data_IF_719989985919
#
_entry.id   IF_719989985919
#
_cell.length_a   1.000
_cell.length_b   1.000
_cell.length_c   1.000
_cell.angle_alpha   90.00
_cell.angle_beta   90.00
_cell.angle_gamma   90.00
#
_symmetry.space_group_name_H-M   'P 1'
#
loop_
_entity.id
_entity.type
_entity.pdbx_description
1 polymer ?
#
# COMPACT_ATOMS: atom_id res chain seq x y z
N UNK A 1 -31.69 21.20 -14.82
CA UNK A 1 -30.34 21.42 -14.74
C UNK A 1 -29.52 20.23 -15.23
N UNK A 2 -28.63 20.73 -16.13
CA UNK A 2 -28.15 19.05 -16.33
C UNK A 2 -26.65 18.90 -15.16
N UNK A 3 -26.32 17.95 -14.49
CA UNK A 3 -25.62 17.88 -13.73
C UNK A 3 -24.17 17.51 -14.67
N UNK A 4 -24.04 17.12 -15.32
CA UNK A 4 -22.84 17.04 -16.35
C UNK A 4 -22.55 18.40 -17.21
N UNK A 5 -20.73 18.43 -16.70
CA UNK A 5 -20.33 19.50 -17.43
C UNK A 5 -20.61 19.21 -18.97
N UNK A 6 -20.06 19.89 -19.90
CA UNK A 6 -20.11 20.03 -21.40
C UNK A 6 -19.12 18.81 -21.73
N UNK A 7 -18.29 19.17 -21.56
CA UNK A 7 -17.42 17.63 -21.90
C UNK A 7 -17.80 16.13 -21.56
N UNK A 8 -18.25 15.85 -20.34
CA UNK A 8 -19.19 14.54 -20.03
C UNK A 8 -20.56 14.70 -20.48
N UNK A 9 -21.24 15.33 -20.74
CA UNK A 9 -22.26 15.75 -22.12
C UNK A 9 -22.00 15.02 -23.40
N UNK A 10 -20.34 15.70 -24.09
CA UNK A 10 -20.21 15.32 -25.52
C UNK A 10 -19.60 13.91 -25.35
N UNK A 11 -19.04 12.89 -24.21
CA UNK A 11 -18.14 11.94 -24.05
C UNK A 11 -19.27 10.81 -23.83
N UNK A 12 -20.72 11.30 -22.88
CA UNK A 12 -22.06 10.66 -22.91
C UNK A 12 -22.37 10.06 -24.49
N UNK A 13 -23.09 11.70 -25.44
CA UNK A 13 -23.65 11.41 -26.55
C UNK A 13 -22.73 10.54 -27.46
N UNK A 14 -21.19 10.15 -27.64
CA UNK A 14 -20.46 9.65 -28.10
C UNK A 14 -20.43 8.37 -28.07
N UNK A 15 -20.94 7.90 -26.72
CA UNK A 15 -20.94 6.57 -25.99
C UNK A 15 -21.89 5.81 -26.63
N UNK A 16 -23.18 6.53 -26.40
CA UNK A 16 -24.42 6.52 -27.09
C UNK A 16 -24.15 5.71 -28.66
N UNK A 17 -23.90 6.73 -29.17
CA UNK A 17 -23.82 6.65 -30.80
C UNK A 17 -22.79 5.21 -30.72
N UNK A 18 -21.66 4.94 -30.42
CA UNK A 18 -20.84 3.77 -30.40
C UNK A 18 -21.42 2.57 -30.11
N UNK A 19 -22.37 2.83 -28.71
CA UNK A 19 -23.64 1.97 -28.09
C UNK A 19 -24.26 1.31 -29.72
N UNK A 20 -25.03 2.14 -29.81
CA UNK A 20 -26.31 2.04 -30.99
C UNK A 20 -25.61 1.65 -31.95
N UNK A 21 -24.63 1.88 -32.65
CA UNK A 21 -24.24 1.35 -33.95
C UNK A 21 -23.36 -0.46 -33.74
N UNK A 22 -22.59 -0.32 -32.56
CA UNK A 22 -22.23 -1.35 -32.41
C UNK A 22 -23.47 -2.65 -32.29
N UNK A 23 -24.72 -2.24 -31.83
CA UNK A 23 -26.23 -2.90 -31.61
C UNK A 23 -26.46 -2.98 -33.06
N UNK A 24 -26.19 -2.09 -34.27
CA UNK A 24 -26.88 -2.68 -35.30
C UNK A 24 -28.43 -1.71 -35.37
N UNK A 25 -28.30 -0.24 -35.04
CA UNK A 25 -29.23 0.21 -34.43
C UNK A 25 -29.09 1.63 -35.55
N UNK A 26 -28.47 1.82 -36.43
CA UNK A 26 -28.00 2.62 -36.97
C UNK A 26 -29.01 3.65 -37.83
N UNK A 27 -30.37 4.19 -37.80
CA UNK A 27 -31.44 4.89 -38.32
C UNK A 27 -31.28 5.39 -36.64
N UNK A 28 -31.22 5.30 -35.54
CA UNK A 28 -31.00 5.56 -34.60
C UNK A 28 -30.20 6.27 -34.19
N UNK A 29 -28.89 6.11 -34.99
CA UNK A 29 -27.31 6.38 -34.20
C UNK A 29 -27.22 7.43 -35.20
N UNK A 30 -27.69 7.49 -36.41
CA UNK A 30 -27.68 8.75 -37.62
C UNK A 30 -28.92 9.55 -37.09
N UNK A 31 -29.61 9.46 -36.74
CA UNK A 31 -30.50 10.29 -36.17
C UNK A 31 -30.18 11.23 -35.25
N UNK A 32 -29.73 10.81 -34.02
CA UNK A 32 -28.89 10.94 -32.84
C UNK A 32 -28.01 11.62 -33.36
N UNK A 33 -27.13 11.65 -34.15
CA UNK A 33 -25.98 12.52 -34.84
C UNK A 33 -26.66 13.71 -35.04
N UNK A 34 -27.42 13.61 -35.99
CA UNK A 34 -28.22 14.98 -36.64
C UNK A 34 -28.50 15.94 -35.64
N UNK A 35 -29.39 15.00 -34.52
CA UNK A 35 -29.51 16.04 -33.55
C UNK A 35 -29.09 17.11 -33.00
N UNK A 36 -27.54 16.18 -32.65
CA UNK A 36 -26.73 16.96 -32.55
C UNK A 36 -25.55 17.36 -32.55
N UNK A 37 -25.81 18.14 -34.16
CA UNK A 37 -25.02 18.14 -34.88
C UNK A 37 -23.39 17.95 -34.97
N UNK A 38 -22.99 16.81 -34.79
CA UNK A 38 -21.61 15.74 -34.54
C UNK A 38 -21.49 15.26 -36.28
N UNK A 39 -20.56 16.11 -36.91
CA UNK A 39 -19.86 15.66 -37.97
C UNK A 39 -19.46 14.18 -38.09
N UNK A 40 -19.34 13.50 -39.29
CA UNK A 40 -18.55 12.10 -39.40
C UNK A 40 -16.96 11.76 -38.55
N UNK A 41 -16.50 13.31 -39.43
CA UNK A 41 -15.16 13.02 -39.21
C UNK A 41 -14.45 12.96 -37.85
N UNK A 42 -15.78 13.34 -36.52
CA UNK A 42 -15.38 13.04 -35.53
C UNK A 42 -15.55 11.56 -34.84
N UNK A 43 -15.91 10.70 -35.68
CA UNK A 43 -15.97 9.73 -35.81
C UNK A 43 -14.78 8.64 -36.26
N UNK A 44 -13.48 8.88 -36.57
CA UNK A 44 -12.68 7.98 -37.05
C UNK A 44 -12.69 6.63 -36.30
N UNK A 45 -12.16 5.79 -36.99
CA UNK A 45 -12.27 4.22 -36.43
C UNK A 45 -11.55 4.20 -35.40
N UNK A 46 -10.05 4.81 -34.86
CA UNK A 46 -9.66 4.71 -33.59
C UNK A 46 -10.35 5.62 -32.69
N UNK A 47 -11.68 6.85 -33.14
CA UNK A 47 -12.59 7.65 -31.83
C UNK A 47 -13.67 6.00 -31.56
N UNK A 48 -14.32 5.69 -32.46
CA UNK A 48 -15.21 4.45 -31.97
C UNK A 48 -14.79 3.61 -31.41
N UNK A 49 -13.66 3.13 -31.79
CA UNK A 49 -13.07 2.03 -30.81
C UNK A 49 -12.62 2.09 -29.48
N UNK A 50 -12.09 3.44 -29.13
CA UNK A 50 -12.20 4.20 -27.95
C UNK A 50 -13.26 4.48 -27.01
N UNK A 51 -14.69 4.58 -27.60
CA UNK A 51 -16.17 4.60 -27.05
C UNK A 51 -16.91 3.24 -27.26
N UNK A 52 -16.78 2.24 -28.24
CA UNK A 52 -16.92 1.03 -27.71
C UNK A 52 -16.66 0.07 -26.88
N UNK A 53 -18.31 -0.28 -26.08
CA UNK A 53 -17.98 -0.76 -25.25
C UNK A 53 -18.14 0.25 -23.92
N UNK A 54 -18.02 1.64 -24.06
CA UNK A 54 -17.47 2.26 -22.92
C UNK A 54 -19.02 2.82 -22.09
N UNK A 55 -20.29 2.83 -22.35
CA UNK A 55 -21.33 2.73 -22.16
C UNK A 55 -21.69 1.40 -21.24
N UNK A 56 -21.17 0.15 -21.94
CA UNK A 56 -21.81 -0.78 -20.93
C UNK A 56 -20.70 -1.13 -19.87
N UNK A 57 -19.14 -0.90 -20.22
CA UNK A 57 -18.87 -0.72 -18.95
C UNK A 57 -18.55 0.06 -17.44
N UNK A 58 -19.09 1.78 -18.04
CA UNK A 58 -20.03 2.57 -17.27
C UNK A 58 -21.03 1.97 -16.48
N UNK A 59 -22.20 1.32 -17.54
CA UNK A 59 -23.17 0.82 -16.95
C UNK A 59 -23.06 -0.39 -15.88
N UNK A 60 -22.36 -0.91 -16.18
CA UNK A 60 -21.69 -2.49 -15.04
C UNK A 60 -21.06 -1.95 -13.84
N UNK A 61 -20.27 -0.64 -14.07
CA UNK A 61 -19.89 -0.14 -12.67
C UNK A 61 -20.51 0.75 -12.21
N UNK A 62 -22.06 1.41 -12.77
CA UNK A 62 -22.86 1.64 -11.67
C UNK A 62 -23.70 1.03 -11.25
N UNK A 63 -24.10 -0.68 -11.79
CA UNK A 63 -24.51 -1.59 -10.97
C UNK A 63 -23.90 -2.36 -10.13
N UNK A 64 -22.44 -2.58 -10.42
CA UNK A 64 -21.60 -2.54 -9.35
C UNK A 64 -21.86 -1.73 -7.82
N UNK A 65 -21.64 -0.66 -7.94
CA UNK A 65 -21.69 0.61 -6.83
C UNK A 65 -23.26 0.51 -6.31
N UNK A 66 -24.26 0.52 -6.95
CA UNK A 66 -25.87 0.15 -6.76
C UNK A 66 -25.63 -1.06 -5.42
N UNK A 67 -25.20 -2.24 -5.92
CA UNK A 67 -25.27 -2.97 -5.71
C UNK A 67 -24.41 -3.17 -4.26
N UNK A 68 -23.67 -2.26 -4.19
CA UNK A 68 -22.34 -2.91 -3.16
C UNK A 68 -22.86 -2.05 -1.96
N UNK A 69 -23.93 -0.30 -2.59
CA UNK A 69 -24.64 0.53 -1.52
C UNK A 69 -25.77 0.16 -0.89
N UNK A 70 -26.47 -0.91 -1.78
CA UNK A 70 -27.45 -1.80 -0.98
C UNK A 70 -27.08 -2.82 -0.22
N UNK A 71 -25.80 -3.19 -0.04
CA UNK A 71 -24.90 -3.87 0.67
C UNK A 71 -24.61 -3.90 1.70
N UNK A 72 -24.35 -2.64 1.69
CA UNK A 72 -23.76 -1.43 2.88
C UNK A 72 -25.06 -1.16 3.57
N UNK A 73 -26.12 -0.87 3.29
CA UNK A 73 -27.53 -0.24 3.34
C UNK A 73 -27.71 -1.28 4.68
N UNK A 74 -28.10 -3.00 3.60
CA UNK A 74 -28.30 -4.02 4.64
C UNK A 74 -27.53 -4.12 5.51
N UNK A 75 -26.29 -4.50 5.48
CA UNK A 75 -25.44 -4.25 6.50
C UNK A 75 -25.38 -3.45 7.85
N UNK A 76 -25.56 -1.80 7.37
CA UNK A 76 -25.62 -0.81 8.77
C UNK A 76 -27.23 -0.84 9.51
N UNK A 77 -28.24 -1.88 8.74
CA UNK A 77 -29.38 -2.13 9.44
C UNK A 77 -29.64 -3.28 9.95
N UNK A 78 -28.87 -4.59 9.92
CA UNK A 78 -28.30 -5.39 10.66
C UNK A 78 -27.50 -4.70 12.23
N UNK A 79 -25.93 -4.10 11.56
CA UNK A 79 -25.41 -3.66 12.76
C UNK A 79 -25.96 -2.96 13.47
N UNK A 80 -27.28 -2.02 13.23
CA UNK A 80 -28.40 -0.95 14.03
C UNK A 80 -29.05 -2.10 14.50
N UNK A 81 -29.57 -2.81 14.38
CA UNK A 81 -30.28 -3.82 14.74
C UNK A 81 -29.56 -4.61 16.04
N UNK A 82 -28.57 -4.93 15.52
CA UNK A 82 -27.52 -5.64 16.29
C UNK A 82 -27.25 -5.06 17.63
N UNK A 83 -26.84 -3.26 17.58
CA UNK A 83 -26.58 -2.54 18.53
C UNK A 83 -27.40 -2.22 19.59
N UNK A 84 -28.88 -1.92 18.64
CA UNK A 84 -30.26 -2.01 19.54
C UNK A 84 -30.49 -3.54 20.74
N UNK A 85 -30.02 -4.69 20.33
CA UNK A 85 -30.27 -5.49 20.91
C UNK A 85 -28.78 -5.86 21.85
N UNK A 86 -27.91 -5.71 21.86
CA UNK A 86 -26.60 -5.73 22.36
C UNK A 86 -26.87 -5.33 23.92
N UNK A 87 -26.66 -6.38 24.83
CA UNK A 87 -26.16 -6.54 26.10
C UNK A 87 -24.53 -6.25 26.57
N UNK A 88 -24.53 -6.01 27.44
CA UNK A 88 -22.78 -5.66 28.07
C UNK A 88 -21.90 -6.96 28.02
N UNK A 89 -22.75 -8.02 27.96
CA UNK A 89 -21.96 -9.42 27.77
C UNK A 89 -21.75 -9.45 26.53
N UNK A 90 -22.80 -9.33 25.55
CA UNK A 90 -22.71 -9.58 24.21
C UNK A 90 -21.31 -8.77 23.32
N UNK A 91 -21.33 -7.26 24.12
CA UNK A 91 -20.52 -6.46 23.26
C UNK A 91 -18.91 -7.18 24.03
N UNK A 92 -18.32 -7.91 24.96
CA UNK A 92 -17.77 -8.53 25.90
C UNK A 92 -17.05 -9.13 24.77
N UNK A 93 -18.01 -10.03 24.56
CA UNK A 93 -17.58 -11.30 23.48
C UNK A 93 -17.27 -11.05 22.07
N UNK A 94 -17.90 -9.97 21.75
CA UNK A 94 -17.24 -9.28 20.14
C UNK A 94 -15.64 -8.39 19.80
N UNK A 95 -15.47 -8.05 21.04
CA UNK A 95 -13.72 -7.60 21.02
C UNK A 95 -12.80 -8.91 21.27
N UNK A 96 -13.11 -9.15 19.78
CA UNK A 96 -12.24 -10.23 19.35
C UNK A 96 -10.67 -9.04 19.47
N UNK A 97 -10.05 -9.48 20.31
CA UNK A 97 -8.87 -8.94 20.64
C UNK A 97 -8.03 -8.82 19.08
N UNK A 98 -8.38 -7.30 18.56
CA UNK A 98 -7.36 -7.63 17.14
C UNK A 98 -6.00 -7.85 17.15
N UNK A 99 -5.83 -7.21 17.99
CA UNK A 99 -4.21 -6.93 18.48
C UNK A 99 -3.43 -7.89 18.33
N UNK A 100 -4.48 -8.95 18.65
CA UNK A 100 -3.99 -10.55 18.81
C UNK A 100 -3.96 -11.33 17.81
N UNK A 101 -4.58 -10.96 16.47
CA UNK A 101 -4.95 -11.47 15.42
C UNK A 101 -3.80 -12.16 14.65
N UNK A 102 -3.43 -13.35 13.69
CA UNK A 102 -2.76 -13.71 13.02
C UNK A 102 -3.35 -14.13 12.08
N UNK A 103 -2.75 -14.05 10.92
CA UNK A 103 -3.10 -14.45 9.26
C UNK A 103 -3.55 -16.39 9.53
N UNK A 104 -4.30 -16.77 9.39
CA UNK A 104 -5.12 -18.02 8.45
C UNK A 104 -4.85 -19.02 7.57
N UNK A 105 -4.66 -19.95 7.14
CA UNK A 105 -4.84 -20.71 5.77
C UNK A 105 -5.98 -21.15 6.38
N UNK A 106 -6.92 -21.34 5.21
CA UNK A 106 -6.45 -21.17 3.94
C UNK A 106 -6.83 -19.83 3.58
N UNK A 107 -6.38 -19.28 2.56
CA UNK A 107 -6.73 -17.70 2.29
C UNK A 107 -8.09 -17.32 2.10
N UNK A 108 -8.76 -16.24 2.01
CA UNK A 108 -10.58 -15.98 1.92
C UNK A 108 -10.48 -16.03 0.46
N UNK A 109 -9.27 -15.70 -0.81
CA UNK A 109 -9.56 -14.82 -1.74
C UNK A 109 -8.03 -15.73 -1.99
N UNK A 110 -7.86 -16.14 -3.26
CA UNK A 110 -7.07 -16.60 -4.28
C UNK A 110 -7.10 -15.97 -5.47
N UNK A 111 -6.56 -15.01 -6.00
CA UNK A 111 -7.20 -14.00 -6.94
C UNK A 111 -6.20 -14.36 -8.36
N UNK A 112 -6.31 -14.19 -9.46
CA UNK A 112 -5.54 -15.19 -10.78
C UNK A 112 -5.91 -14.02 -11.89
N UNK A 113 -4.84 -12.98 -12.06
CA UNK A 113 -4.94 -12.23 -13.41
C UNK A 113 -3.63 -12.04 -14.15
N UNK A 114 -2.86 -12.05 -13.68
CA UNK A 114 -1.19 -11.20 -13.43
C UNK A 114 -0.81 -12.54 -14.02
N UNK A 115 0.41 -12.03 -15.42
CA UNK A 115 0.63 -13.39 -16.28
C UNK A 115 2.38 -13.56 -16.11
N UNK A 116 2.65 -12.64 -14.93
CA UNK A 116 3.90 -12.72 -13.95
C UNK A 116 4.01 -12.55 -12.74
N UNK A 117 5.34 -12.35 -12.73
CA UNK A 117 5.42 -12.79 -11.13
C UNK A 117 5.00 -11.75 -10.01
N UNK A 118 3.95 -11.46 -9.03
CA UNK A 118 3.67 -10.60 -8.42
C UNK A 118 4.96 -9.88 -7.60
N UNK A 119 5.53 -8.52 -8.13
CA UNK A 119 6.61 -8.14 -7.17
C UNK A 119 6.56 -7.48 -5.99
N UNK A 120 5.09 -6.39 -5.75
CA UNK A 120 4.95 -5.81 -4.86
C UNK A 120 3.06 -5.96 -4.52
N UNK A 121 2.89 -5.25 -3.46
CA UNK A 121 1.34 -4.82 -3.01
C UNK A 121 1.17 -3.25 -2.03
N UNK A 122 0.29 -2.69 -2.69
CA UNK A 122 -0.36 -2.06 -1.70
C UNK A 122 -1.52 -1.63 -1.32
N UNK A 123 -1.67 -1.47 -0.18
CA UNK A 123 -3.50 -1.34 0.07
C UNK A 123 -3.98 0.06 0.01
N UNK A 124 -4.96 0.51 -0.57
CA UNK A 124 -5.61 1.86 -0.23
C UNK A 124 -5.49 2.31 1.09
N UNK A 125 -5.32 3.53 1.66
CA UNK A 125 -5.09 3.76 3.13
C UNK A 125 -7.01 3.90 3.82
N UNK A 126 -7.59 4.53 2.64
CA UNK A 126 -8.92 4.43 3.22
C UNK A 126 -9.56 2.97 2.68
N UNK A 127 -9.95 2.97 1.30
CA UNK A 127 -10.94 2.10 0.38
C UNK A 127 -10.28 0.41 0.74
N UNK A 128 -11.33 -0.27 0.18
CA UNK A 128 -11.12 -1.92 -0.02
C UNK A 128 -9.87 -1.86 -1.60
N UNK A 129 -9.57 -1.16 -1.67
CA UNK A 129 -8.69 -1.31 -2.57
C UNK A 129 -7.26 -2.02 -2.90
N UNK A 130 -6.61 -2.56 -3.28
CA UNK A 130 -5.03 -3.26 -3.21
C UNK A 130 -4.69 -3.19 -4.55
N UNK A 131 -3.50 -2.67 -4.95
CA UNK A 131 -2.85 -1.90 -6.02
C UNK A 131 -1.78 -3.56 -6.05
N UNK A 132 -1.06 -4.57 -7.16
CA UNK A 132 -0.40 -5.31 -7.14
C UNK A 132 0.06 -4.78 -8.44
N UNK A 133 1.42 -4.59 -8.20
CA UNK A 133 2.77 -4.64 -9.22
C UNK A 133 3.37 -6.07 -9.78
N UNK A 134 4.09 -6.23 -11.20
CA UNK A 134 3.97 -7.43 -11.56
C UNK A 134 5.24 -7.50 -12.77
N UNK A 135 5.70 -8.68 -12.93
CA UNK A 135 6.74 -8.28 -14.02
C UNK A 135 6.35 -8.64 -15.70
N UNK A 136 4.87 -8.85 -15.58
CA UNK A 136 3.82 -8.59 -16.70
C UNK A 136 4.09 -7.45 -17.73
N UNK A 137 4.82 -6.04 -16.62
CA UNK A 137 4.78 -4.54 -16.80
C UNK A 137 3.44 -4.26 -16.46
N UNK A 138 2.66 -4.51 -16.02
CA UNK A 138 1.38 -3.96 -15.46
C UNK A 138 0.96 -3.83 -13.88
N UNK A 139 -0.19 -3.41 -13.67
CA UNK A 139 -0.37 -2.96 -11.85
C UNK A 139 -1.65 -2.82 -11.83
N UNK A 140 -2.50 -3.79 -11.27
CA UNK A 140 -3.50 -4.65 -11.12
C UNK A 140 -3.85 -3.95 -10.02
N UNK A 141 -5.58 -3.45 -9.79
CA UNK A 141 -6.47 -2.53 -8.85
C UNK A 141 -7.48 -3.71 -8.44
N UNK A 142 -7.54 -3.83 -7.35
CA UNK A 142 -8.62 -5.34 -6.51
C UNK A 142 -9.20 -5.06 -5.81
N UNK A 143 -10.40 -5.52 -5.40
CA UNK A 143 -10.98 -4.87 -4.40
C UNK A 143 -11.26 -6.25 -3.14
N UNK A 144 -10.12 -5.81 -2.36
CA UNK A 144 -10.21 -7.11 -1.46
C UNK A 144 -11.01 -7.68 -0.89
N UNK A 145 -12.18 -6.78 -0.28
CA UNK A 145 -13.34 -7.35 0.25
C UNK A 145 -14.29 -8.19 -0.50
N UNK A 146 -14.70 -7.55 -1.62
CA UNK A 146 -15.31 -8.41 -2.85
C UNK A 146 -14.60 -9.86 -3.66
N UNK A 147 -13.31 -9.72 -3.47
CA UNK A 147 -12.36 -10.45 -4.52
C UNK A 147 -12.27 -10.58 -5.76
N UNK A 148 -12.51 -9.25 -6.08
CA UNK A 148 -12.80 -9.00 -7.60
C UNK A 148 -11.35 -8.14 -8.38
N UNK A 149 -11.11 -8.18 -9.40
CA UNK A 149 -10.39 -7.50 -10.08
C UNK A 149 -10.91 -6.30 -10.55
N UNK A 150 -10.57 -4.62 -10.22
CA UNK A 150 -11.63 -3.64 -10.73
C UNK A 150 -11.01 -2.98 -11.77
N UNK A 151 -9.44 -3.44 -12.12
CA UNK A 151 -8.71 -2.32 -13.08
C UNK A 151 -7.24 -3.35 -12.80
N UNK A 152 -7.08 -2.88 -14.84
CA UNK A 152 -5.58 -2.95 -14.80
C UNK A 152 -5.07 -1.74 -15.83
N UNK A 153 -3.97 -1.27 -14.69
CA UNK A 153 -3.23 -0.26 -15.26
C UNK A 153 -1.83 -0.54 -16.21
N UNK A 154 -2.11 0.31 -17.26
CA UNK A 154 -0.72 -0.34 -18.02
C UNK A 154 -0.15 1.11 -18.83
N UNK A 155 0.97 0.77 -18.62
CA UNK A 155 2.00 2.67 -18.85
C UNK A 155 3.95 2.47 -19.16
N UNK A 156 4.15 1.02 -17.59
CA UNK A 156 5.36 1.01 -17.72
C UNK A 156 5.71 -0.34 -18.72
N UNK A 157 6.70 0.05 -19.49
CA UNK A 157 7.22 -1.23 -20.44
C UNK A 157 8.08 -2.08 -19.95
N UNK A 158 8.74 -2.32 -18.94
CA UNK A 158 9.39 -3.09 -18.35
C UNK A 158 8.64 -3.50 -16.99
N UNK A 159 9.21 -4.58 -16.12
CA UNK A 159 8.13 -5.29 -15.08
C UNK A 159 7.94 -4.25 -13.63
N UNK A 160 6.89 -4.28 -13.21
CA UNK A 160 6.77 -3.15 -12.04
C UNK A 160 7.48 -3.77 -10.64
N UNK A 161 8.51 -3.12 -10.18
CA UNK A 161 9.41 -3.83 -9.23
C UNK A 161 8.56 -3.17 -7.78
N UNK A 162 7.70 -1.54 -7.37
CA UNK A 162 7.06 -1.30 -5.96
C UNK A 162 6.01 -0.77 -6.66
N UNK A 163 4.97 -0.39 -5.71
CA UNK A 163 3.92 0.22 -5.67
C UNK A 163 3.90 0.53 -4.22
N UNK A 164 2.74 1.83 -3.92
CA UNK A 164 2.67 2.27 -2.88
C UNK A 164 1.58 3.59 -2.87
N UNK A 165 0.73 3.47 -2.02
CA UNK A 165 -0.23 4.39 -1.70
C UNK A 165 0.24 5.47 -0.96
N UNK A 166 -0.17 6.70 -1.07
CA UNK A 166 0.39 8.44 -0.39
C UNK A 166 -0.52 9.48 -1.13
N UNK A 167 0.13 10.45 -0.93
CA UNK A 167 -0.29 11.79 -1.32
C UNK A 167 -0.08 12.40 -0.41
N UNK A 168 -0.61 13.91 -1.15
CA UNK A 168 -1.05 14.88 -0.33
C UNK A 168 -2.07 15.36 0.15
N UNK A 169 -2.05 15.83 1.66
CA UNK A 169 -3.44 15.74 1.77
C UNK A 169 -4.78 16.35 1.42
N UNK A 170 -5.58 14.99 1.33
CA UNK A 170 -6.81 15.28 0.37
C UNK A 170 -6.68 14.76 -0.92
N UNK A 171 -5.93 13.98 -1.46
CA UNK A 171 -5.27 13.41 -2.79
C UNK A 171 -4.57 12.44 -2.17
N UNK A 172 -5.10 10.95 -2.39
CA UNK A 172 -4.48 9.66 -2.47
C UNK A 172 -4.86 9.39 -3.84
N UNK A 173 -2.63 8.94 -3.74
CA UNK A 173 -1.94 9.12 -5.55
C UNK A 173 -1.50 7.36 -5.04
N UNK A 174 -1.54 6.55 -6.54
CA UNK A 174 -0.43 5.33 -6.66
C UNK A 174 0.66 6.05 -7.13
N UNK A 175 1.78 5.57 -6.39
CA UNK A 175 3.17 5.69 -7.14
C UNK A 175 3.61 4.16 -7.75
N UNK A 176 3.91 3.80 -8.87
CA UNK A 176 4.66 3.35 -9.15
C UNK A 176 6.22 3.11 -9.37
N UNK A 177 7.44 2.03 -9.37
CA UNK A 177 8.07 1.97 -10.18
C UNK A 177 8.99 0.68 -10.77
N UNK A 178 9.36 1.07 -11.73
CA UNK A 178 9.61 0.00 -12.70
C UNK A 178 10.89 -0.13 -13.41
N UNK A 179 11.68 -1.70 -13.89
CA UNK A 179 12.99 -1.67 -13.83
C UNK A 179 12.73 -0.54 -15.57
N UNK A 180 11.75 0.01 -16.15
CA UNK A 180 12.09 1.09 -17.09
C UNK A 180 12.87 2.40 -17.00
N UNK A 181 13.46 2.60 -15.62
CA UNK A 181 13.80 3.31 -15.04
C UNK A 181 12.96 4.72 -14.34
N UNK A 182 12.10 4.41 -15.11
CA UNK A 182 10.77 5.35 -14.30
C UNK A 182 9.97 5.44 -13.10
N UNK A 183 9.46 6.66 -12.43
CA UNK A 183 8.53 5.97 -11.26
C UNK A 183 7.40 6.82 -12.25
N UNK A 184 6.39 6.15 -11.80
CA UNK A 184 4.66 6.65 -12.45
C UNK A 184 3.72 6.98 -11.22
N UNK A 185 3.01 8.30 -11.52
CA UNK A 185 1.93 8.90 -10.09
C UNK A 185 0.65 8.22 -11.51
N UNK A 186 -0.01 7.85 -10.34
CA UNK A 186 -1.47 7.75 -11.00
C UNK A 186 -2.47 8.36 -10.01
N UNK A 187 -3.74 9.11 -10.89
CA UNK A 187 -4.69 8.91 -9.85
C UNK A 187 -6.18 7.90 -10.25
N UNK A 188 -6.42 7.43 -8.53
CA UNK A 188 -6.91 6.70 -8.65
C UNK A 188 -8.89 7.20 -8.92
N UNK A 189 -8.97 8.79 -8.66
CA UNK A 189 -10.06 9.61 -9.01
C UNK A 189 -10.31 9.63 -10.32
N UNK A 190 -9.06 10.00 -10.71
CA UNK A 190 -9.30 9.74 -12.43
C UNK A 190 -9.10 8.35 -13.22
N UNK A 191 -9.59 7.77 -12.62
CA UNK A 191 -9.36 6.62 -13.76
C UNK A 191 -7.88 5.51 -13.52
N UNK A 192 -7.03 5.83 -12.62
CA UNK A 192 -5.94 5.51 -12.59
C UNK A 192 -4.55 5.95 -14.16
N UNK A 193 -5.09 7.38 -13.95
CA UNK A 193 -4.60 7.98 -15.33
C UNK A 193 -3.32 8.32 -14.75
N UNK A 194 -2.17 7.84 -15.40
CA UNK A 194 -0.88 8.61 -15.46
C UNK A 194 -0.68 10.15 -15.28
N UNK A 195 -0.57 10.81 -14.21
CA UNK A 195 -0.90 12.04 -13.64
C UNK A 195 0.61 12.61 -14.38
N UNK A 196 1.67 12.00 -13.79
CA UNK A 196 3.34 11.80 -14.01
C UNK A 196 4.24 10.81 -13.75
N UNK A 197 5.48 11.37 -14.88
CA UNK A 197 6.34 10.02 -14.83
C UNK A 197 6.90 10.93 -14.41
N UNK A 198 8.46 10.29 -13.24
CA UNK A 198 9.64 11.10 -12.86
C UNK A 198 10.72 10.15 -13.30
N UNK A 199 11.76 11.17 -13.99
CA UNK A 199 13.00 10.97 -14.69
C UNK A 199 14.17 11.15 -14.07
N UNK A 200 15.46 10.29 -13.68
CA UNK A 200 16.25 10.48 -13.48
C UNK A 200 17.58 9.72 -12.49
N UNK A 201 16.91 8.39 -12.39
CA UNK A 201 18.22 7.74 -11.70
C UNK A 201 18.33 6.59 -13.10
N UNK A 202 19.45 6.20 -13.05
CA UNK A 202 20.36 5.81 -13.86
C UNK A 202 20.46 4.18 -14.41
N UNK A 203 19.65 3.70 -13.29
CA UNK A 203 19.01 2.12 -13.22
C UNK A 203 18.26 1.92 -12.85
N UNK A 204 17.73 0.47 -12.65
CA UNK A 204 16.04 0.29 -12.35
C UNK A 204 15.80 0.44 -10.90
N UNK A 205 15.02 1.19 -10.64
CA UNK A 205 13.88 1.44 -9.25
C UNK A 205 13.68 0.06 -8.81
N UNK A 206 13.84 -0.22 -7.06
CA UNK A 206 13.94 -1.01 -6.78
C UNK A 206 12.59 -1.49 -5.51
N UNK A 207 12.60 0.28 -5.24
CA UNK A 207 11.11 0.84 -4.08
C UNK A 207 10.82 2.07 -4.20
N UNK A 208 10.05 2.44 -4.52
CA UNK A 208 8.87 3.66 -3.85
C UNK A 208 7.84 3.68 -2.91
N UNK A 209 8.27 4.81 -1.97
CA UNK A 209 7.38 5.19 -0.55
C UNK A 209 7.20 6.62 -0.97
N UNK A 210 5.67 7.00 -0.34
CA UNK A 210 5.19 8.29 0.23
C UNK A 210 5.54 8.48 1.35
N UNK A 211 6.56 9.43 1.73
CA UNK A 211 6.49 9.51 2.97
C UNK A 211 5.58 10.26 3.30
N UNK A 212 5.60 9.85 4.64
CA UNK A 212 4.55 9.81 5.59
C UNK A 212 4.28 11.74 6.17
N UNK A 213 2.89 11.93 7.14
CA UNK A 213 3.04 13.42 7.32
C UNK A 213 2.87 14.35 7.14
N UNK A 214 3.54 14.82 5.69
CA UNK A 214 3.26 15.85 5.63
C UNK A 214 3.02 16.57 4.42
N UNK A 215 3.50 15.48 3.21
CA UNK A 215 4.90 16.23 2.58
C UNK A 215 4.31 15.48 0.84
N UNK A 216 4.23 16.43 0.49
CA UNK A 216 4.06 15.71 -1.28
C UNK A 216 5.62 15.30 -1.48
N UNK A 217 6.15 14.64 -0.31
CA UNK A 217 7.55 14.24 -0.70
C UNK A 217 7.40 12.75 -0.94
N UNK A 218 8.12 12.41 -2.38
CA UNK A 218 8.24 10.36 -2.57
C UNK A 218 9.97 10.27 -2.53
N UNK A 219 9.84 9.26 -1.88
CA UNK A 219 11.20 8.48 -1.91
C UNK A 219 10.88 7.66 -2.57
N UNK A 220 12.49 7.01 -3.32
CA UNK A 220 13.13 6.13 -4.31
C UNK A 220 14.10 5.29 -3.96
N UNK A 221 14.66 4.14 -4.41
CA UNK A 221 15.69 3.65 -4.02
C UNK A 221 15.87 2.75 -5.52
N UNK A 222 17.40 2.99 -6.11
CA UNK A 222 17.54 2.29 -6.82
C UNK A 222 18.88 1.49 -7.29
N UNK A 223 19.22 0.57 -8.29
CA UNK A 223 20.01 -0.14 -8.42
C UNK A 223 21.70 0.72 -9.28
N UNK A 224 20.93 1.67 -9.41
CA UNK A 224 22.07 3.20 -9.41
C UNK A 224 22.72 3.41 -8.09
N UNK A 225 22.46 2.83 -7.07
CA UNK A 225 23.23 2.93 -5.70
C UNK A 225 23.09 3.97 -5.03
N UNK A 226 22.12 4.57 -5.80
CA UNK A 226 21.28 6.01 -4.93
C UNK A 226 20.06 6.06 -4.48
N UNK A 227 19.48 6.74 -3.31
CA UNK A 227 18.17 7.33 -3.01
C UNK A 227 17.82 8.71 -3.40
N UNK A 228 16.82 8.70 -4.16
CA UNK A 228 15.70 10.37 -4.21
C UNK A 228 15.10 10.00 -3.60
N UNK A 229 15.13 11.81 -3.38
CA UNK A 229 13.85 12.28 -2.75
C UNK A 229 12.90 13.15 -3.89
N UNK A 230 12.11 13.10 -4.10
CA UNK A 230 11.27 13.53 -5.27
C UNK A 230 10.39 14.65 -4.39
N UNK A 231 9.58 15.76 -5.43
CA UNK A 231 8.34 16.42 -4.87
C UNK A 231 7.61 15.53 -5.82
N UNK A 232 6.40 15.59 -5.58
CA UNK A 232 5.02 14.17 -6.44
C UNK A 232 4.60 15.42 -6.95
N UNK A 233 4.11 16.54 -6.63
CA UNK A 233 3.64 17.89 -6.75
C UNK A 233 4.62 18.51 -8.43
N UNK A 234 5.60 18.77 -7.98
CA UNK A 234 6.19 19.37 -8.99
C UNK A 234 6.96 18.40 -10.32
N UNK A 235 7.07 16.98 -9.70
CA UNK A 235 7.94 15.71 -10.38
C UNK A 235 9.13 15.83 -10.85
N UNK A 236 9.99 17.07 -9.58
CA UNK A 236 11.18 17.20 -9.37
C UNK A 236 11.68 16.31 -8.55
N UNK A 237 13.42 16.05 -8.65
CA UNK A 237 14.44 15.41 -7.45
C UNK A 237 14.73 16.87 -6.74
N UNK A 238 14.66 16.65 -5.66
CA UNK A 238 14.79 17.60 -4.83
C UNK A 238 16.29 17.04 -4.06
N UNK A 239 16.44 15.75 -4.13
CA UNK A 239 17.83 15.43 -3.05
C UNK A 239 18.24 13.84 -4.01
N UNK A 240 19.64 14.06 -3.86
CA UNK A 240 19.83 12.73 -4.45
C UNK A 240 20.77 12.42 -2.83
N UNK A 241 20.64 11.26 -2.36
CA UNK A 241 21.56 10.73 -0.94
C UNK A 241 22.50 9.13 -1.81
N UNK A 242 23.74 9.54 -1.31
CA UNK A 242 24.77 8.80 -1.78
C UNK A 242 25.63 8.65 -0.60
N UNK A 243 26.03 6.91 -0.49
CA UNK A 243 26.82 6.11 0.31
C UNK A 243 26.93 4.92 0.40
N UNK A 244 25.49 4.52 -0.17
CA UNK A 244 25.55 2.57 -0.58
C UNK A 244 26.94 2.54 -2.24
N UNK A 245 27.13 1.49 -1.59
CA UNK A 245 28.35 1.22 -2.78
C UNK A 245 27.93 -0.38 -3.82
N UNK A 246 26.53 -0.92 -3.23
CA UNK A 246 25.98 -1.32 -4.57
C UNK A 246 24.80 -1.48 -4.70
N UNK A 247 23.67 -1.91 -5.42
CA UNK A 247 22.39 -1.87 -5.54
C UNK A 247 21.47 -1.54 -4.08
N UNK A 248 21.02 -0.78 -3.86
CA UNK A 248 19.67 -0.16 -3.34
C UNK A 248 18.24 -1.39 -3.46
N UNK A 249 18.53 -1.60 -2.83
CA UNK A 249 16.63 -2.66 -2.69
C UNK A 249 15.63 -2.08 -2.26
N UNK A 250 15.49 -1.42 -0.74
CA UNK A 250 14.48 -1.48 -0.41
C UNK A 250 14.45 -0.23 0.28
N UNK A 251 13.58 1.34 0.43
CA UNK A 251 13.56 2.24 1.13
C UNK A 251 12.32 2.25 2.48
N UNK A 252 12.43 2.24 3.36
CA UNK A 252 11.46 2.41 4.45
C UNK A 252 11.05 3.95 5.27
N UNK A 253 10.19 5.09 4.47
CA UNK A 253 10.19 6.36 5.34
C UNK A 253 9.71 6.34 7.26
N UNK A 254 10.35 6.93 8.23
CA UNK A 254 9.81 6.38 9.44
C UNK A 254 8.61 7.90 9.04
N UNK A 255 7.61 7.13 10.54
CA UNK A 255 6.01 7.78 10.81
C UNK A 255 6.15 8.91 10.57
N UNK A 256 6.92 9.74 10.89
CA UNK A 256 7.22 11.51 11.32
C UNK A 256 7.61 12.04 9.45
N UNK A 257 8.48 11.54 8.57
CA UNK A 257 8.99 11.19 8.04
C UNK A 257 9.96 12.32 7.54
N UNK A 258 10.78 12.02 9.42
CA UNK A 258 11.91 12.52 9.86
C UNK A 258 13.56 11.43 9.03
N UNK A 259 12.86 10.51 9.05
CA UNK A 259 13.75 9.42 8.65
C UNK A 259 13.85 8.57 7.50
N UNK A 260 14.60 8.06 6.69
CA UNK A 260 14.41 7.04 5.83
C UNK A 260 15.77 6.00 6.32
N UNK A 261 14.94 4.36 6.16
CA UNK A 261 15.74 3.44 6.31
C UNK A 261 15.70 3.05 4.85
N UNK A 262 17.64 2.59 4.40
CA UNK A 262 17.66 1.86 3.29
C UNK A 262 18.26 0.51 3.43
N UNK A 263 18.06 -0.37 2.37
CA UNK A 263 18.88 -1.66 2.60
C UNK A 263 19.92 -1.84 1.03
N UNK A 264 20.31 -2.56 1.08
CA UNK A 264 21.07 -2.96 -0.10
C UNK A 264 22.30 -4.25 -0.35
N UNK A 265 22.48 -4.37 -1.82
CA UNK A 265 23.56 -5.64 -1.94
C UNK A 265 24.77 -5.43 -1.83
N UNK A 266 25.18 -4.49 -0.64
CA UNK A 266 26.56 -4.05 -0.21
C UNK A 266 25.81 -4.44 1.63
N UNK A 267 25.30 -5.42 1.38
CA UNK A 267 24.82 -6.26 3.21
C UNK A 267 25.20 -4.88 4.11
N UNK A 268 24.93 -3.74 3.65
CA UNK A 268 24.25 -2.64 4.65
C UNK A 268 22.93 -1.94 4.81
N UNK A 269 22.71 -1.64 5.96
CA UNK A 269 21.42 -0.93 6.37
C UNK A 269 22.22 0.52 6.96
N UNK A 270 21.46 1.30 6.12
CA UNK A 270 21.84 2.88 6.24
C UNK A 270 20.45 3.70 6.84
N UNK A 271 20.70 4.58 8.01
CA UNK A 271 19.58 5.49 8.32
C UNK A 271 20.13 6.59 8.20
N UNK A 272 18.98 7.69 7.29
CA UNK A 272 19.26 9.02 6.87
C UNK A 272 18.53 10.01 7.61
N UNK A 273 18.78 10.81 7.89
CA UNK A 273 18.03 12.30 8.62
C UNK A 273 17.76 12.65 7.47
N UNK A 274 16.19 13.31 7.27
CA UNK A 274 16.04 13.96 5.83
C UNK A 274 15.69 15.45 6.07
N UNK A 275 15.33 15.42 8.02
CA UNK A 275 14.56 16.96 8.21
C UNK A 275 16.11 17.83 7.91
N UNK A 276 17.02 17.84 7.93
CA UNK A 276 18.21 18.66 7.73
C UNK A 276 18.45 18.77 6.29
N UNK A 277 18.18 20.05 5.44
CA UNK A 277 17.90 19.89 3.60
C UNK A 277 18.88 20.09 2.68
N UNK A 278 20.27 19.61 3.43
CA UNK A 278 22.00 19.78 3.55
C UNK A 278 22.22 18.28 3.38
N UNK A 279 22.19 17.48 4.30
CA UNK A 279 22.39 16.06 4.69
C UNK A 279 22.10 15.12 3.59
N UNK A 280 23.36 14.49 3.10
CA UNK A 280 23.58 13.45 2.34
C UNK A 280 23.94 12.53 2.63
N UNK A 281 24.59 12.47 3.88
CA UNK A 281 25.34 11.54 4.26
C UNK A 281 24.38 10.69 4.69
N UNK A 282 24.72 9.16 5.29
CA UNK A 282 23.80 8.49 6.05
C UNK A 282 24.19 8.74 8.23
N UNK A 283 22.91 9.54 8.71
CA UNK A 283 22.70 8.86 10.14
C UNK A 283 24.10 7.91 10.64
N UNK A 284 23.76 6.91 10.37
CA UNK A 284 24.28 5.74 10.87
C UNK A 284 24.22 4.54 9.52
N UNK A 285 25.20 3.59 9.95
CA UNK A 285 25.59 2.49 8.88
C UNK A 285 25.59 1.14 9.49
N UNK A 286 24.91 0.09 9.49
CA UNK A 286 24.70 -0.69 10.10
C UNK A 286 24.97 -2.09 9.23
N UNK A 287 26.23 -3.00 10.28
CA UNK A 287 26.75 -3.75 9.97
C UNK A 287 26.36 -4.98 10.34
N UNK A 288 26.65 -6.45 9.71
CA UNK A 288 25.54 -7.98 10.44
C UNK A 288 25.32 -8.81 9.26
N UNK A 289 24.32 -8.44 8.44
CA UNK A 289 24.63 -9.36 7.31
C UNK A 289 25.40 -10.21 7.05
N UNK A 290 25.44 -11.42 6.37
CA UNK A 290 26.23 -12.03 5.02
C UNK A 290 26.10 -12.15 3.97
N UNK A 291 24.90 -11.52 3.64
CA UNK A 291 24.61 -11.47 1.92
C UNK A 291 23.63 -10.51 2.49
N UNK A 292 23.04 -10.19 1.05
CA UNK A 292 22.50 -9.00 0.37
C UNK A 292 20.95 -9.14 1.08
N UNK A 293 20.67 -7.82 1.47
CA UNK A 293 19.43 -7.63 2.08
C UNK A 293 18.22 -6.67 1.42
N UNK A 294 17.57 -8.09 1.13
CA UNK A 294 15.75 -7.48 0.11
C UNK A 294 14.54 -6.63 0.77
N UNK A 295 15.05 -6.28 1.97
CA UNK A 295 13.85 -5.67 2.31
C UNK A 295 14.01 -5.09 4.02
N UNK A 296 13.41 -3.79 4.51
CA UNK A 296 13.85 -3.20 5.86
C UNK A 296 12.34 -2.62 5.85
N UNK A 297 12.47 -2.52 7.39
CA UNK A 297 11.00 -1.92 7.64
C UNK A 297 11.66 -0.97 8.87
N UNK A 298 11.01 -0.10 9.79
CA UNK A 298 11.04 0.68 10.53
C UNK A 298 10.14 0.45 11.49
N UNK A 299 10.16 -0.19 12.96
CA UNK A 299 9.44 -0.54 13.73
C UNK A 299 8.60 0.58 14.46
N UNK A 300 6.86 0.75 14.12
CA UNK A 300 5.92 1.44 14.64
C UNK A 300 6.62 1.44 16.04
N UNK A 301 5.57 2.91 16.57
CA UNK A 301 6.31 3.30 18.20
C UNK A 301 5.43 2.20 18.84
N UNK A 302 3.84 1.05 18.39
CA UNK A 302 3.14 0.37 19.12
C UNK A 302 4.12 -0.56 19.46
N UNK A 303 5.50 -1.16 19.05
CA UNK A 303 6.51 -2.25 19.08
C UNK A 303 7.48 -1.93 19.92
N UNK A 304 7.44 -1.02 20.94
CA UNK A 304 8.58 -0.26 21.53
C UNK A 304 8.52 -1.20 22.55
N UNK A 305 7.54 -1.11 23.32
CA UNK A 305 7.15 -1.71 24.44
C UNK A 305 7.87 -3.49 24.33
N UNK A 306 7.58 -3.70 23.57
CA UNK A 306 7.93 -4.92 23.48
C UNK A 306 9.28 -5.77 23.17
N UNK A 307 10.05 -4.57 21.98
CA UNK A 307 11.75 -4.57 21.70
C UNK A 307 12.45 -3.87 22.30
N UNK A 308 12.10 -2.67 23.43
CA UNK A 308 12.68 -2.15 24.31
C UNK A 308 13.24 -3.20 25.33
N UNK A 309 13.26 -4.37 26.32
CA UNK A 309 13.36 -5.45 26.63
C UNK A 309 14.52 -5.70 25.97
N UNK A 310 13.95 -6.48 24.85
CA UNK A 310 15.07 -7.19 24.32
C UNK A 310 16.47 -6.57 23.95
N UNK A 311 15.94 -4.92 23.51
CA UNK A 311 17.42 -4.18 23.47
C UNK A 311 18.17 -3.88 24.79
N UNK A 312 18.01 -4.81 26.25
CA UNK A 312 18.64 -4.44 27.04
C UNK A 312 18.38 -2.61 27.35
N UNK A 313 16.99 -2.29 27.17
CA UNK A 313 16.52 -0.74 27.58
C UNK A 313 15.81 -1.22 29.03
N UNK A 314 15.64 -0.03 29.71
CA UNK A 314 14.51 -0.45 31.46
C UNK A 314 13.73 0.22 31.09
N UNK A 315 13.35 1.14 30.00
CA UNK A 315 11.90 1.74 29.69
C UNK A 315 11.68 2.00 28.32
N UNK A 316 10.85 1.88 27.26
CA UNK A 316 10.54 1.67 26.09
C UNK A 316 10.69 3.48 25.82
N UNK A 317 11.41 3.27 24.84
CA UNK A 317 11.68 4.95 24.05
C UNK A 317 9.95 5.65 24.06
N UNK A 318 10.43 6.59 23.66
CA UNK A 318 8.53 7.19 23.97
C UNK A 318 7.81 7.17 22.55
N UNK A 319 6.77 7.40 22.62
CA UNK A 319 6.02 7.15 21.12
C UNK A 319 6.16 8.29 20.17
N UNK A 320 6.68 9.60 20.56
CA UNK A 320 6.66 10.31 20.01
C UNK A 320 8.21 10.57 18.78
N UNK A 321 9.39 9.70 19.87
CA UNK A 321 10.27 8.88 18.75
C UNK A 321 10.15 8.50 17.69
N UNK A 322 10.60 8.28 16.77
CA UNK A 322 10.96 7.79 15.30
C UNK A 322 12.07 6.78 14.96
N UNK A 323 12.06 5.57 14.43
CA UNK A 323 13.25 5.36 13.48
C UNK A 323 14.11 4.61 15.21
N UNK A 324 13.40 4.25 16.15
CA UNK A 324 14.39 3.56 17.48
C UNK A 324 14.55 2.00 17.02
N UNK A 325 13.85 1.54 16.73
CA UNK A 325 14.32 0.22 16.07
C UNK A 325 13.63 -0.21 14.18
N UNK A 326 14.76 -1.13 14.15
CA UNK A 326 14.53 -1.53 12.59
C UNK A 326 14.61 -3.02 12.78
N UNK A 327 13.80 -3.37 11.40
CA UNK A 327 13.97 -4.96 11.14
C UNK A 327 14.23 -5.20 9.93
N UNK A 328 15.60 -5.93 9.41
CA UNK A 328 15.99 -6.39 8.22
C UNK A 328 15.84 -8.07 7.87
N UNK A 329 15.60 -8.40 6.67
CA UNK A 329 15.34 -9.52 6.12
C UNK A 329 16.25 -9.27 4.90
N UNK A 330 16.90 -10.76 4.56
CA UNK A 330 18.52 -11.26 3.55
C UNK A 330 18.41 -12.34 3.12
N UNK A 331 19.30 -12.73 2.24
CA UNK A 331 19.40 -13.68 1.81
C UNK A 331 20.35 -14.57 2.32
N UNK A 332 20.79 -14.43 3.47
CA UNK A 332 21.38 -15.37 4.67
C UNK A 332 20.31 -15.81 5.37
N UNK A 333 19.12 -15.73 4.98
CA UNK A 333 17.76 -16.20 5.81
C UNK A 333 17.48 -16.23 7.11
N UNK A 334 17.83 -15.27 7.59
CA UNK A 334 17.83 -14.40 8.61
C UNK A 334 17.31 -12.93 8.72
N UNK A 335 16.05 -12.61 9.63
CA UNK A 335 16.21 -11.08 10.36
C UNK A 335 17.05 -10.87 11.54
N UNK A 336 16.92 -9.88 11.17
CA UNK A 336 17.96 -8.94 11.94
C UNK A 336 17.55 -7.79 12.59
N UNK A 337 17.45 -7.60 14.59
CA UNK A 337 16.56 -6.48 14.57
C UNK A 337 17.41 -5.44 15.05
N UNK A 338 17.36 -4.39 15.19
CA UNK A 338 18.31 -3.00 14.89
C UNK A 338 17.84 -2.12 15.83
N UNK A 339 19.03 -1.84 16.85
CA UNK A 339 18.45 0.06 17.37
C UNK A 339 19.12 1.19 16.75
N UNK A 340 18.45 2.49 17.08
CA UNK A 340 19.05 3.51 16.65
C UNK A 340 20.49 3.78 17.40
N UNK A 341 21.23 3.23 18.08
CA UNK A 341 22.26 3.17 18.86
C UNK A 341 23.27 2.11 17.85
N UNK A 342 23.36 1.72 16.53
CA UNK A 342 24.01 0.97 16.11
C UNK A 342 24.11 -0.37 16.24
N UNK A 343 23.36 -1.02 16.98
CA UNK A 343 23.56 -2.02 17.38
C UNK A 343 22.37 -2.95 17.03
N UNK A 344 22.87 -4.28 16.49
CA UNK A 344 22.06 -5.23 16.20
C UNK A 344 22.01 -6.39 17.42
N UNK A 345 20.84 -6.71 18.28
CA UNK A 345 20.17 -7.17 19.81
C UNK A 345 19.63 -8.11 19.50
N UNK A 346 19.07 -8.38 18.23
CA UNK A 346 18.56 -10.29 17.91
C UNK A 346 18.69 -10.81 16.11
N UNK A 347 18.94 -11.68 16.47
CA UNK A 347 18.76 -12.64 14.92
C UNK A 347 17.84 -13.44 14.93
N UNK A 348 16.80 -13.43 14.46
CA UNK A 348 15.67 -13.90 14.21
C UNK A 348 15.85 -15.29 12.81
N UNK A 349 16.18 -16.77 13.61
CA UNK A 349 16.55 -18.27 12.77
C UNK A 349 15.29 -18.56 12.50
N UNK A 350 14.91 -19.16 11.06
CA UNK A 350 14.16 -20.25 11.05
C UNK A 350 13.29 -20.52 9.38
N UNK A 351 14.11 -19.40 8.15
CA UNK A 351 13.68 -19.30 6.83
C UNK A 351 14.56 -20.27 6.57
N UNK A 352 14.49 -21.09 5.72
CA UNK A 352 15.40 -21.86 4.96
C UNK A 352 15.56 -21.39 3.55
N UNK A 353 14.89 -20.42 3.44
CA UNK A 353 15.75 -19.47 2.16
C UNK A 353 15.46 -18.05 2.10
N UNK A 354 15.72 -17.04 1.32
CA UNK A 354 15.87 -16.04 1.49
C UNK A 354 14.46 -15.52 1.66
N UNK A 355 14.71 -13.85 2.52
CA UNK A 355 13.65 -13.41 2.94
C UNK A 355 13.46 -12.50 2.18
N UNK A 356 11.99 -11.95 1.56
CA UNK A 356 11.69 -11.16 0.63
C UNK A 356 11.13 -10.19 1.14
N UNK A 357 10.05 -10.05 2.22
CA UNK A 357 9.04 -8.94 2.93
C UNK A 357 9.11 -9.12 4.45
N UNK A 358 9.07 -7.99 4.83
CA UNK A 358 8.89 -7.79 6.37
C UNK A 358 7.65 -6.62 6.38
N UNK A 359 6.71 -7.04 7.50
CA UNK A 359 5.76 -6.26 7.88
C UNK A 359 5.61 -6.32 9.74
N UNK A 360 5.74 -5.06 10.36
CA UNK A 360 5.09 -5.14 11.26
C UNK A 360 3.57 -5.00 11.87
N UNK A 361 3.46 -6.24 12.83
CA UNK A 361 1.70 -5.92 12.96
C UNK A 361 1.31 -4.61 13.89
N UNK A 362 0.17 -4.05 13.08
CA UNK A 362 -0.52 -2.74 13.80
C UNK A 362 -0.51 -2.56 15.34
N UNK A 363 -0.94 -4.00 15.67
CA UNK A 363 -0.47 -3.92 17.46
C UNK A 363 0.68 -4.14 17.92
N UNK A 364 1.79 -4.49 16.68
CA UNK A 364 2.93 -4.25 17.26
C UNK A 364 3.31 -5.54 18.12
N UNK A 365 3.18 -6.53 18.55
CA UNK A 365 3.36 -7.95 19.12
C UNK A 365 3.80 -8.39 18.29
N UNK A 366 3.73 -8.72 17.31
CA UNK A 366 3.77 -9.50 15.98
C UNK A 366 5.12 -9.05 14.54
N UNK A 367 5.76 -9.64 14.04
CA UNK A 367 6.50 -9.30 13.21
C UNK A 367 6.24 -10.47 12.10
N UNK A 368 5.66 -10.09 11.40
CA UNK A 368 5.80 -10.74 9.91
C UNK A 368 6.80 -11.16 8.66
N UNK A 369 6.88 -12.00 8.17
CA UNK A 369 8.28 -12.54 6.88
C UNK A 369 7.31 -13.31 5.86
N UNK A 370 7.89 -12.98 4.99
CA UNK A 370 7.96 -13.86 3.73
C UNK A 370 8.83 -14.53 3.22
N UNK A 371 9.12 -15.27 2.37
CA UNK A 371 10.52 -16.12 1.84
C UNK A 371 9.91 -17.03 1.29
N UNK A 372 11.13 -16.87 0.47
CA UNK A 372 11.10 -17.98 -0.85
C UNK A 372 11.48 -19.57 -0.59
N UNK A 373 11.29 -19.52 0.93
CA UNK A 373 11.08 -21.24 0.98
C UNK A 373 9.55 -21.19 0.83
N UNK A 374 8.54 -20.82 0.45
CA UNK A 374 7.26 -20.86 0.38
C UNK A 374 6.39 -20.55 1.43
N UNK A 375 6.82 -19.88 2.85
CA UNK A 375 6.09 -19.74 4.23
C UNK A 375 6.09 -18.17 4.19
N UNK A 376 5.21 -18.17 5.11
CA UNK A 376 4.96 -16.62 5.60
C UNK A 376 4.88 -17.07 7.43
N UNK A 377 5.73 -16.08 8.19
CA UNK A 377 6.44 -16.69 9.58
C UNK A 377 5.99 -15.15 10.00
N UNK A 378 5.14 -15.72 11.21
CA UNK A 378 5.08 -14.72 12.58
C UNK A 378 5.68 -15.11 13.69
N UNK A 379 6.46 -13.92 13.78
CA UNK A 379 7.35 -13.61 15.32
C UNK A 379 6.72 -13.11 15.90
N UNK A 380 6.88 -13.45 17.49
CA UNK A 380 6.02 -13.16 19.08
C UNK A 380 7.23 -12.41 19.60
N UNK A 381 7.22 -10.70 19.28
CA UNK A 381 8.41 -9.87 19.90
C UNK A 381 8.19 -9.52 21.27
N UNK A 382 7.30 -10.32 22.08
CA UNK A 382 7.19 -10.56 23.34
C UNK A 382 7.89 -12.17 23.99
N UNK A 383 7.77 -12.74 23.34
CA UNK A 383 8.76 -13.85 23.14
C UNK A 383 9.78 -14.13 22.92
N UNK A 384 10.77 -12.76 22.82
CA UNK A 384 12.07 -12.64 22.46
C UNK A 384 12.12 -12.99 20.96
N UNK A 385 11.20 -12.61 19.94
CA UNK A 385 10.99 -12.85 18.53
C UNK A 385 11.34 -14.22 18.44
N UNK A 386 10.20 -15.23 18.89
CA UNK A 386 9.96 -16.83 19.25
C UNK A 386 8.59 -17.00 17.76
N UNK A 387 9.33 -17.53 16.79
CA UNK A 387 8.34 -17.96 15.77
C UNK A 387 7.35 -19.27 16.15
N UNK A 388 5.45 -18.21 16.47
CA UNK A 388 4.85 -18.88 16.65
C UNK A 388 3.94 -19.26 15.53
N UNK A 389 3.76 -18.65 14.61
CA UNK A 389 2.77 -19.76 13.23
C UNK A 389 3.97 -19.82 12.21
N UNK A 390 3.73 -21.07 11.26
CA UNK A 390 4.03 -21.13 10.24
C UNK A 390 2.41 -20.56 9.20
N UNK A 391 2.22 -20.21 8.05
CA UNK A 391 1.98 -20.59 7.27
C UNK A 391 2.64 -21.23 5.59
N UNK A 392 2.22 -22.58 6.16
CA UNK A 392 3.06 -23.85 5.14
C UNK A 392 2.62 -23.07 3.83
N UNK A 393 3.36 -23.11 2.60
CA UNK A 393 2.95 -23.01 1.40
C UNK A 393 1.46 -22.37 0.61
N UNK A 394 1.53 -21.10 1.25
CA UNK A 394 0.21 -20.02 1.04
C UNK A 394 0.32 -20.16 -0.79
N UNK A 395 1.73 -20.13 -1.16
CA UNK A 395 1.98 -19.95 -2.74
C UNK A 395 2.46 -21.81 -3.32
N UNK A 396 2.42 -21.59 -4.52
CA UNK A 396 2.55 -23.64 -5.15
C UNK A 396 4.46 -22.88 -5.07
N UNK A 397 4.84 -21.17 -5.70
CA UNK A 397 6.13 -20.85 -5.31
C UNK A 397 6.78 -19.98 -4.69
N UNK A 398 7.67 -19.36 -4.69
CA UNK A 398 8.50 -18.18 -3.86
C UNK A 398 6.64 -17.15 -3.25
N UNK A 399 7.24 -16.38 -2.06
CA UNK A 399 6.61 -15.74 -1.73
C UNK A 399 6.71 -14.61 -2.01
N UNK A 400 6.79 -13.33 -2.86
CA UNK A 400 7.60 -11.94 -3.25
C UNK A 400 7.18 -10.87 -2.29
N UNK A 401 6.05 -10.98 -1.72
CA UNK A 401 5.27 -9.81 -1.00
C UNK A 401 4.26 -10.17 -0.23
N UNK A 402 4.44 -9.09 0.62
CA UNK A 402 3.70 -9.76 1.72
C UNK A 402 2.97 -7.80 2.13
N UNK A 403 2.05 -7.56 2.66
CA UNK A 403 1.37 -6.40 3.40
C UNK A 403 0.51 -6.69 4.17
N UNK A 404 0.42 -5.86 5.04
CA UNK A 404 -0.85 -5.92 6.01
C UNK A 404 -1.55 -4.73 5.69
N UNK A 405 -2.99 -4.66 5.72
CA UNK A 405 -3.67 -3.41 5.62
C UNK A 405 -3.81 -2.35 6.76
N UNK A 406 -3.57 -0.70 5.99
CA UNK A 406 -3.08 -0.09 7.20
C UNK A 406 -4.48 0.27 8.10
N UNK A 407 -4.40 0.21 9.37
CA UNK A 407 -5.60 0.87 10.39
C UNK A 407 -6.40 1.83 10.12
N UNK A 408 -7.19 1.99 10.27
CA UNK A 408 -7.94 2.97 10.32
C UNK A 408 -8.11 3.94 11.95
N UNK A 409 -7.69 5.32 11.63
CA UNK A 409 -7.92 6.07 12.51
C UNK A 409 -9.13 6.55 12.54
N UNK A 410 -9.71 6.61 13.43
CA UNK A 410 -11.18 6.77 13.89
C UNK A 410 -11.41 8.64 14.94
N UNK A 411 -11.38 9.39 13.95
CA UNK A 411 -11.38 10.83 14.58
C UNK A 411 -12.76 10.42 15.17
N UNK A 412 -12.91 10.77 16.82
CA UNK A 412 -14.13 11.20 17.20
C UNK A 412 -14.67 12.27 16.72
N UNK A 413 -15.86 12.30 15.81
CA UNK A 413 -16.55 13.32 15.64
C UNK A 413 -17.33 13.86 16.56
N UNK A 414 -17.09 15.60 16.78
CA UNK A 414 -18.11 16.13 18.01
C UNK A 414 -19.09 16.06 17.56
N UNK A 415 -19.87 14.88 17.97
CA UNK A 415 -21.81 15.36 18.32
C UNK A 415 -22.11 15.83 18.89
N UNK A 416 -22.45 17.08 17.87
CA UNK A 416 -22.75 18.33 19.00
C UNK A 416 -23.86 18.09 19.76
N UNK A 417 -23.60 18.38 21.00
CA UNK A 417 -25.00 19.29 21.90
C UNK A 417 -24.28 20.49 22.45
N UNK A 418 -24.68 21.33 22.37
CA UNK A 418 -24.01 22.86 22.67
C UNK A 418 -23.98 22.63 24.36
N UNK A 419 -23.11 23.34 24.86
CA UNK A 419 -22.39 23.31 26.22
C UNK A 419 -21.07 23.88 26.22
N UNK A 420 -21.04 25.26 26.39
CA UNK A 420 -19.90 26.25 26.33
C UNK A 420 -18.54 25.99 27.19
N UNK A 421 -17.49 25.56 26.88
CA UNK A 421 -16.31 25.22 27.97
C UNK A 421 -16.08 26.18 28.75
N UNK A 422 -15.87 25.34 29.99
CA UNK A 422 -15.27 26.22 31.02
C UNK A 422 -14.19 26.18 31.00
N UNK A 423 -13.59 27.35 31.41
CA UNK A 423 -11.82 27.49 31.54
C UNK A 423 -11.52 26.22 32.84
N UNK A 424 -10.02 25.98 32.49
CA UNK A 424 -9.36 24.61 33.18
C UNK A 424 -9.80 23.65 33.39
N UNK A 425 -8.87 23.15 32.44
CA UNK A 425 -8.36 21.41 32.39
C UNK A 425 -6.87 21.58 31.91
N UNK A 426 -6.33 20.99 32.28
CA UNK A 426 -5.14 20.34 31.14
C UNK A 426 -5.53 19.22 30.01
N UNK A 427 -4.90 19.59 28.98
CA UNK A 427 -5.26 19.25 27.57
C UNK A 427 -5.37 17.45 27.52
N UNK A 428 -5.96 16.99 28.41
CA UNK A 428 -6.05 15.37 28.29
C UNK A 428 -5.98 14.90 27.08
N UNK A 429 -5.18 13.84 26.85
CA UNK A 429 -4.39 13.31 25.42
C UNK A 429 -5.85 12.52 25.27
N UNK A 430 -6.42 12.86 23.81
CA UNK A 430 -7.70 12.36 23.43
C UNK A 430 -6.81 10.92 22.99
N UNK A 431 -7.22 9.74 23.59
CA UNK A 431 -7.10 8.61 22.67
C UNK A 431 -7.81 8.43 21.75
N UNK A 432 -6.77 8.31 20.43
CA UNK A 432 -7.57 8.14 19.02
C UNK A 432 -7.71 6.39 19.14
N UNK A 433 -8.67 6.04 18.47
CA UNK A 433 -9.37 5.14 18.35
C UNK A 433 -8.94 4.08 17.04
N UNK A 434 -7.96 3.69 17.30
CA UNK A 434 -7.31 2.98 16.10
C UNK A 434 -7.66 1.52 15.95
N UNK A 435 -8.76 1.92 14.90
CA UNK A 435 -8.93 -0.06 14.19
C UNK A 435 -8.11 -0.70 13.72
N UNK A 436 -7.71 -1.63 14.08
CA UNK A 436 -6.51 -2.64 12.87
C UNK A 436 -7.44 -3.38 12.41
N UNK A 437 -7.14 -3.09 10.88
CA UNK A 437 -7.25 -4.22 9.92
C UNK A 437 -6.85 -5.38 9.82
N UNK A 438 -8.05 -6.67 10.58
CA UNK A 438 -7.15 -7.68 10.15
C UNK A 438 -7.01 -8.09 8.99
N UNK A 439 -6.63 -7.89 8.02
CA UNK A 439 -6.59 -8.28 6.16
C UNK A 439 -4.47 -8.20 5.84
N UNK A 440 -4.12 -9.17 5.17
CA UNK A 440 -3.18 -9.49 5.26
C UNK A 440 -3.23 -10.06 3.65
N UNK A 441 -2.15 -9.54 2.56
CA UNK A 441 -2.05 -9.65 1.17
C UNK A 441 -0.79 -10.59 1.38
N UNK A 442 -0.30 -11.59 0.52
CA UNK A 442 0.32 -11.92 -0.13
C UNK A 442 0.81 -12.12 -1.36
N UNK A 443 1.62 -11.85 -2.31
CA UNK A 443 2.16 -12.19 -3.75
C UNK A 443 3.18 -13.18 -3.81
N UNK A 444 3.08 -14.09 -5.30
CA UNK A 444 3.78 -14.85 -5.39
C UNK A 444 4.09 -14.81 -6.62
N UNK A 445 5.42 -16.25 -6.87
CA UNK A 445 6.38 -16.10 -8.38
C UNK A 445 4.92 -16.78 -9.18
N UNK A 446 3.72 -17.57 -8.20
CA UNK A 446 3.33 -18.42 -8.97
C UNK A 446 1.87 -17.54 -9.52
N UNK A 447 2.18 -15.82 -10.00
CA UNK A 447 1.16 -15.19 -10.04
C UNK A 447 -0.01 -14.57 -9.22
N UNK A 448 -0.61 -15.48 -8.67
CA UNK A 448 -1.56 -15.25 -7.65
C UNK A 448 -1.16 -14.36 -6.65
N UNK A 449 -2.67 -13.65 -6.25
CA UNK A 449 -2.53 -12.84 -5.10
C UNK A 449 -3.61 -13.75 -4.15
N UNK A 450 -2.93 -13.47 -2.83
CA UNK A 450 -3.89 -14.32 -1.96
C UNK A 450 -4.10 -13.51 -0.54
N UNK A 451 -5.32 -13.65 -0.44
CA UNK A 451 -5.63 -12.19 0.56
C UNK A 451 -6.35 -13.15 1.94
N UNK A 452 -5.65 -12.70 3.08
CA UNK A 452 -6.24 -13.46 4.79
C UNK A 452 -6.79 -12.29 5.16
N UNK A 453 -8.34 -13.08 5.70
CA UNK A 453 -8.92 -12.03 6.54
C UNK A 453 -9.28 -12.74 8.09
N UNK A 454 -9.78 -12.12 8.75
CA UNK A 454 -11.22 -12.67 9.90
C UNK A 454 -12.06 -13.21 9.42
#
# INVERSE_FOLDING_TARGET
MSHLTSRQAEELHKSIIAYLTANHLIATATALRTELDLSEDQFDSATAKKYENLLERKWTSVMRLQKKVLDLESRNATLEFELDNATPASLSTRNKDTSSWLPKAPPRYTLESHRGTISCLAFHPIFSSLATGSDDCTIKIWDWDAGELERTVKGHTRAVVDVDYGGPRGSTLLASCSSDLSIKLWDPVDDYKNVRTLLGHDHSVSAVRFVPASTNLLVSASRDMTLKIWDATTGFCVRTLRGHTAWVRDVFPSSDGRYLLSAGDDMTVRLWDVSAPTSTESKLTLLGHEHYIECCALAPPTTYQYLAPMAGLKKPPPASSSAEFMATGSRDKTIRLWSARGTGFMTLVGHDNWIRALVFHPGGRYLLSASDDKTVRCWDLSQEGRCVKVIGEPHERFVTALRWAPSIVRSLGNTGTGQEPSTNGTPANKAQDVQIRCVVATGGVDCKLRIFTT
#
